data_IF_641854816813
#
_entry.id   IF_641854816813
#
_cell.length_a   1.000
_cell.length_b   1.000
_cell.length_c   1.000
_cell.angle_alpha   90.00
_cell.angle_beta   90.00
_cell.angle_gamma   90.00
#
_symmetry.space_group_name_H-M   'P 1'
#
loop_
_entity.id
_entity.type
_entity.pdbx_description
1 polymer ?
#
# COMPACT_ATOMS: atom_id res chain seq x y z
N UNK A 1 -9.24 21.69 -17.42
CA UNK A 1 -7.80 22.15 -18.48
C UNK A 1 -6.85 22.88 -18.25
N UNK A 2 -5.27 22.19 -18.72
CA UNK A 2 -4.37 23.05 -19.07
C UNK A 2 -3.73 23.09 -17.67
N UNK A 3 -2.62 22.22 -17.14
CA UNK A 3 -1.28 22.48 -18.22
C UNK A 3 -0.38 20.74 -17.98
N UNK A 4 -0.16 20.39 -18.92
CA UNK A 4 0.64 19.33 -18.97
C UNK A 4 2.24 19.26 -18.37
N UNK A 5 2.58 18.43 -17.48
CA UNK A 5 4.24 18.65 -16.85
C UNK A 5 4.91 17.53 -17.92
N UNK A 6 5.37 17.86 -18.33
CA UNK A 6 6.85 17.09 -19.24
C UNK A 6 6.87 15.93 -18.18
N UNK A 7 6.68 15.07 -18.77
CA UNK A 7 6.73 13.36 -18.61
C UNK A 7 7.98 12.79 -18.50
N UNK A 8 8.79 12.54 -17.77
CA UNK A 8 10.77 12.43 -18.06
C UNK A 8 10.02 10.86 -18.72
N UNK A 9 10.48 10.60 -19.59
CA UNK A 9 10.68 9.47 -20.43
C UNK A 9 10.03 8.03 -20.10
N UNK A 10 11.16 8.32 -18.59
CA UNK A 10 10.51 6.82 -17.96
C UNK A 10 9.87 6.88 -16.66
N UNK A 11 8.49 7.35 -16.58
CA UNK A 11 8.22 7.40 -15.72
C UNK A 11 6.46 6.65 -15.81
N UNK A 12 6.54 5.64 -14.97
CA UNK A 12 4.75 5.30 -14.77
C UNK A 12 3.75 6.48 -14.97
N UNK A 13 2.80 6.01 -16.32
CA UNK A 13 1.87 6.78 -16.44
C UNK A 13 0.46 6.49 -15.38
N UNK A 14 0.08 7.97 -14.83
CA UNK A 14 0.05 8.42 -13.52
C UNK A 14 -1.72 7.52 -13.79
N UNK A 15 -2.20 7.20 -15.04
CA UNK A 15 -3.31 6.06 -14.60
C UNK A 15 -2.68 4.67 -14.23
N UNK A 16 -1.71 4.00 -14.29
CA UNK A 16 -1.13 3.20 -14.04
C UNK A 16 -0.89 3.05 -12.29
N UNK A 17 -0.10 4.15 -12.06
CA UNK A 17 0.24 4.50 -10.78
C UNK A 17 -1.13 4.27 -9.47
N UNK A 18 -2.19 5.12 -10.40
CA UNK A 18 -3.39 5.07 -9.35
C UNK A 18 -3.99 3.90 -9.28
N UNK A 19 -3.97 2.86 -10.46
CA UNK A 19 -4.54 1.77 -10.50
C UNK A 19 -3.87 0.98 -9.36
N UNK A 20 -2.51 0.69 -9.56
CA UNK A 20 -1.83 -0.09 -8.60
C UNK A 20 -2.16 0.48 -6.99
N UNK A 21 -2.30 1.72 -7.28
CA UNK A 21 -2.09 2.14 -5.15
C UNK A 21 -3.61 1.77 -5.01
N UNK A 22 -4.81 1.69 -5.62
CA UNK A 22 -6.06 1.56 -5.31
C UNK A 22 -6.34 -0.11 -5.50
N UNK A 23 -5.54 -1.01 -6.27
CA UNK A 23 -5.85 -2.48 -6.06
C UNK A 23 -5.03 -2.53 -4.52
N UNK A 24 -3.92 -2.38 -4.06
CA UNK A 24 -2.54 -2.72 -3.32
C UNK A 24 -4.15 -2.46 -1.90
N UNK A 25 -4.67 -1.10 -1.38
CA UNK A 25 -5.18 -0.72 -0.65
C UNK A 25 -6.65 -1.40 -0.55
N UNK A 26 -7.22 -1.53 -1.44
CA UNK A 26 -8.56 -1.88 -1.61
C UNK A 26 -8.88 -3.64 -1.29
N UNK A 27 -7.98 -3.80 -1.57
CA UNK A 27 -7.44 -5.59 -1.32
C UNK A 27 -7.91 -5.71 -0.35
N UNK A 28 -6.99 -5.33 0.75
CA UNK A 28 -7.19 -5.65 2.07
C UNK A 28 -8.17 -5.03 2.93
N UNK A 29 -8.91 -3.82 2.73
CA UNK A 29 -9.93 -3.25 3.28
C UNK A 29 -11.42 -3.84 2.64
N UNK A 30 -11.32 -4.01 1.71
CA UNK A 30 -12.91 -4.89 0.91
C UNK A 30 -12.62 -6.26 2.01
N UNK A 31 -11.95 -7.00 1.98
CA UNK A 31 -11.93 -8.27 2.86
C UNK A 31 -12.42 -8.03 4.69
N UNK A 32 -11.80 -7.05 5.31
CA UNK A 32 -12.26 -6.63 6.76
C UNK A 32 -13.21 -5.79 6.53
N UNK A 33 -13.72 -4.81 5.86
CA UNK A 33 -15.63 -5.02 5.58
C UNK A 33 -16.36 -5.41 5.94
N UNK A 34 -16.90 -6.80 5.50
CA UNK A 34 -17.74 -7.69 5.89
C UNK A 34 -17.89 -7.78 7.37
N UNK A 35 -16.47 -8.01 7.67
CA UNK A 35 -16.46 -8.65 9.06
C UNK A 35 -16.49 -7.46 10.34
N UNK A 36 -16.29 -5.92 10.14
CA UNK A 36 -16.73 -4.64 10.75
C UNK A 36 -17.98 -4.46 10.97
N UNK A 37 -19.05 -4.51 9.80
CA UNK A 37 -20.45 -4.90 9.41
C UNK A 37 -21.41 -5.32 10.28
N UNK A 38 -20.66 -6.72 10.37
CA UNK A 38 -21.37 -7.59 11.24
C UNK A 38 -21.88 -7.69 12.84
N UNK A 39 -19.82 -6.92 12.87
CA UNK A 39 -20.09 -6.50 14.49
C UNK A 39 -20.44 -5.27 15.03
N UNK A 40 -20.60 -4.05 14.31
CA UNK A 40 -21.00 -2.53 14.52
C UNK A 40 -22.45 -3.01 14.28
N UNK A 41 -23.05 -3.32 13.30
CA UNK A 41 -23.98 -3.55 12.81
C UNK A 41 -24.68 -2.53 11.80
N UNK A 42 -25.92 -1.64 11.51
CA UNK A 42 -26.22 -0.29 11.14
C UNK A 42 -25.19 1.11 11.29
N UNK A 43 -24.58 1.05 12.24
CA UNK A 43 -23.55 1.93 12.70
C UNK A 43 -22.49 1.81 11.81
N UNK A 44 -22.09 0.66 11.12
CA UNK A 44 -20.71 0.57 10.69
C UNK A 44 -20.65 0.80 8.95
N UNK A 45 -21.73 1.50 8.72
CA UNK A 45 -22.18 2.27 7.19
C UNK A 45 -21.23 3.34 7.81
N UNK A 46 -22.00 4.30 8.49
CA UNK A 46 -21.29 5.54 8.83
C UNK A 46 -20.18 5.52 9.08
N UNK A 47 -19.24 4.65 10.07
CA UNK A 47 -17.69 4.29 9.88
C UNK A 47 -17.06 4.35 8.71
N UNK A 48 -17.77 3.53 7.95
CA UNK A 48 -16.75 3.23 6.65
C UNK A 48 -16.75 4.54 5.92
N UNK A 49 -17.87 5.28 5.69
CA UNK A 49 -18.21 6.39 5.01
C UNK A 49 -17.23 7.63 5.77
N UNK A 50 -17.07 7.72 7.10
CA UNK A 50 -16.34 8.65 7.77
C UNK A 50 -14.90 8.44 7.38
N UNK A 51 -14.57 6.96 7.65
CA UNK A 51 -12.78 6.93 7.29
C UNK A 51 -12.73 6.68 6.27
N UNK A 52 -13.83 7.18 4.90
CA UNK A 52 -12.80 7.16 3.77
C UNK A 52 -12.73 8.64 3.08
N UNK A 53 -13.98 9.46 3.75
CA UNK A 53 -13.90 10.64 4.03
C UNK A 53 -12.28 11.41 4.74
N UNK A 54 -12.27 10.95 5.64
CA UNK A 54 -11.21 11.05 6.62
C UNK A 54 -9.57 10.32 5.83
N UNK A 55 -9.79 9.16 5.25
CA UNK A 55 -8.38 8.80 4.61
C UNK A 55 -8.65 9.81 2.97
N UNK A 56 -9.34 10.47 2.63
CA UNK A 56 -9.42 10.99 1.45
C UNK A 56 -8.88 12.31 1.12
N UNK A 57 -9.37 12.40 2.66
CA UNK A 57 -8.57 14.24 2.89
C UNK A 57 -6.93 14.70 3.53
N UNK A 58 -6.63 13.20 4.28
CA UNK A 58 -5.51 12.81 4.23
C UNK A 58 -4.83 12.72 3.27
N UNK A 59 -4.87 12.16 2.11
CA UNK A 59 -4.38 11.67 0.87
C UNK A 59 -4.10 13.09 0.06
N UNK A 60 -5.38 14.33 0.07
CA UNK A 60 -5.35 15.32 -0.34
C UNK A 60 -4.42 16.50 0.50
N UNK A 61 -4.20 16.38 1.24
CA UNK A 61 -3.47 17.28 2.32
C UNK A 61 -2.35 16.98 2.08
N UNK A 62 -1.77 15.65 1.67
CA UNK A 62 -0.31 15.41 1.55
C UNK A 62 -0.30 15.51 -0.05
N UNK A 63 -0.79 15.24 -0.76
CA UNK A 63 -0.65 15.70 -2.05
C UNK A 63 -0.32 17.36 -2.34
N UNK A 64 -1.29 18.36 -1.75
CA UNK A 64 -1.08 20.17 -1.37
C UNK A 64 0.42 20.34 -0.55
N UNK A 65 0.60 19.19 -0.04
CA UNK A 65 2.17 19.90 0.68
C UNK A 65 3.48 19.43 -0.51
N UNK A 66 3.27 17.95 -1.12
CA UNK A 66 4.18 17.61 -2.06
C UNK A 66 4.13 19.06 -3.18
N UNK A 67 3.35 19.17 -3.68
CA UNK A 67 3.08 20.29 -4.90
C UNK A 67 3.64 21.66 -4.23
N UNK A 68 3.28 22.01 -3.15
CA UNK A 68 4.05 23.38 -2.61
C UNK A 68 5.45 23.29 -2.33
N UNK A 69 5.77 21.68 -2.08
CA UNK A 69 7.59 21.50 -1.93
C UNK A 69 8.01 21.69 -3.09
N UNK A 70 7.28 20.92 -4.20
CA UNK A 70 8.03 20.98 -5.64
C UNK A 70 8.55 22.17 -6.34
N UNK A 71 7.17 23.09 -5.96
CA UNK A 71 7.47 24.34 -6.56
C UNK A 71 8.37 25.20 -5.61
N UNK A 72 8.76 24.98 -4.40
CA UNK A 72 9.53 26.03 -3.84
C UNK A 72 10.70 25.51 -3.59
N UNK A 73 11.48 24.43 -3.91
CA UNK A 73 12.85 24.28 -3.86
C UNK A 73 13.16 23.25 -5.02
N UNK A 74 13.63 23.43 -6.06
CA UNK A 74 13.86 22.65 -7.32
C UNK A 74 14.71 21.79 -7.29
N UNK A 75 15.41 21.52 -6.41
CA UNK A 75 16.33 20.41 -5.68
C UNK A 75 15.51 18.96 -5.66
N UNK A 76 14.19 18.93 -5.33
CA UNK A 76 12.96 18.32 -5.56
C UNK A 76 12.07 18.55 -6.86
N UNK A 77 12.48 18.42 -7.77
CA UNK A 77 12.04 18.61 -9.10
C UNK A 77 11.92 17.27 -9.87
N UNK A 78 12.87 16.35 -9.13
CA UNK A 78 13.25 15.16 -9.67
C UNK A 78 12.92 14.23 -9.32
N UNK A 79 13.37 13.04 -9.59
CA UNK A 79 12.47 11.75 -9.21
C UNK A 79 13.39 11.01 -7.85
N UNK A 80 11.74 11.66 -6.35
CA UNK A 80 12.12 11.39 -5.15
C UNK A 80 11.99 9.83 -4.74
N UNK A 81 12.80 9.60 -4.24
CA UNK A 81 12.62 7.67 -3.71
C UNK A 81 11.45 7.86 -2.73
N UNK A 82 11.43 8.68 -1.72
CA UNK A 82 10.93 8.53 -0.66
C UNK A 82 10.21 10.38 0.06
N UNK A 83 9.07 10.42 -0.97
CA UNK A 83 8.44 11.68 -0.48
C UNK A 83 7.87 11.79 0.93
N UNK A 84 7.42 11.03 1.99
CA UNK A 84 7.00 11.38 3.00
C UNK A 84 8.04 11.54 3.95
N UNK A 85 9.21 11.48 4.13
CA UNK A 85 10.51 11.52 5.14
C UNK A 85 11.01 13.00 4.60
N UNK A 86 10.67 13.23 3.52
CA UNK A 86 11.73 14.64 2.78
C UNK A 86 10.42 15.41 3.24
N UNK A 87 9.23 15.11 2.86
CA UNK A 87 7.92 16.85 3.67
C UNK A 87 8.13 16.68 4.75
N UNK A 88 9.06 15.73 5.73
CA UNK A 88 8.79 15.94 6.96
C UNK A 88 9.99 16.83 7.51
N UNK A 89 10.91 15.87 6.66
CA UNK A 89 12.39 16.62 6.93
C UNK A 89 12.07 18.43 6.99
N UNK A 90 11.35 18.89 6.42
CA UNK A 90 10.87 20.36 5.34
C UNK A 90 10.27 21.39 6.43
N UNK A 91 9.16 20.61 7.10
CA UNK A 91 8.42 20.84 7.89
C UNK A 91 8.94 21.25 9.29
N UNK A 92 9.53 20.21 10.01
CA UNK A 92 9.85 19.93 11.43
C UNK A 92 11.46 19.54 11.66
N UNK A 93 12.00 18.89 10.42
CA UNK A 93 13.55 18.83 10.85
C UNK A 93 13.91 17.24 10.72
N UNK A 94 15.24 17.44 11.69
CA UNK A 94 15.56 15.79 11.41
C UNK A 94 14.86 14.69 12.44
N UNK A 95 14.69 14.99 13.52
CA UNK A 95 13.40 14.57 14.34
C UNK A 95 12.58 14.04 13.94
N UNK A 96 11.32 14.62 13.00
CA UNK A 96 10.49 14.32 12.33
C UNK A 96 10.69 13.28 11.22
N UNK A 97 11.82 13.55 10.05
CA UNK A 97 11.96 12.81 9.62
C UNK A 97 12.65 11.06 10.32
N UNK A 98 13.47 10.94 10.64
CA UNK A 98 13.16 9.50 11.67
C UNK A 98 11.72 8.83 12.23
N UNK A 99 11.42 9.75 13.04
CA UNK A 99 9.68 9.60 13.36
C UNK A 99 8.76 9.15 12.28
N UNK A 100 8.92 9.74 10.85
CA UNK A 100 8.07 9.20 9.56
C UNK A 100 8.29 8.25 8.89
N UNK A 101 9.85 8.12 9.19
CA UNK A 101 10.28 6.89 8.17
C UNK A 101 10.34 5.57 9.37
N UNK A 102 10.14 5.75 10.53
CA UNK A 102 10.13 4.68 11.55
C UNK A 102 8.27 4.48 11.67
N UNK A 103 7.62 4.99 11.69
CA UNK A 103 5.80 4.56 11.26
C UNK A 103 5.83 4.19 10.15
N UNK A 104 6.13 4.72 8.98
CA UNK A 104 6.14 4.17 7.48
C UNK A 104 6.73 2.96 7.51
N UNK A 105 7.60 2.41 7.94
CA UNK A 105 8.55 1.23 8.46
C UNK A 105 7.24 -0.34 8.87
N UNK A 106 7.32 0.23 9.61
CA UNK A 106 6.06 -0.16 10.81
C UNK A 106 4.71 -0.67 10.00
N UNK A 107 4.27 0.40 9.69
CA UNK A 107 2.99 0.31 8.63
C UNK A 107 3.25 -0.34 7.80
N UNK A 108 4.30 -0.90 6.80
CA UNK A 108 4.99 -1.35 5.69
C UNK A 108 4.97 -2.85 6.41
N UNK A 109 5.34 -3.28 7.61
CA UNK A 109 5.80 -4.13 7.78
C UNK A 109 4.58 -4.92 8.48
N UNK A 110 3.36 -4.37 9.09
CA UNK A 110 2.02 -4.63 9.47
C UNK A 110 1.19 -4.90 8.22
N UNK A 111 1.22 -3.88 7.08
CA UNK A 111 0.62 -4.66 5.97
C UNK A 111 1.30 -5.81 5.10
N UNK A 112 2.36 -5.88 5.01
CA UNK A 112 3.15 -7.18 5.01
C UNK A 112 2.71 -8.78 5.62
N UNK A 113 2.27 -8.46 6.56
CA UNK A 113 1.74 -9.46 7.78
C UNK A 113 0.72 -10.21 7.54
N UNK A 114 -0.13 -9.18 7.72
CA UNK A 114 -1.44 -9.37 6.92
C UNK A 114 -1.98 -10.03 5.74
N UNK A 115 -1.37 -9.10 4.71
CA UNK A 115 -1.28 -9.81 3.64
C UNK A 115 -1.00 -11.24 3.21
N UNK A 116 0.46 -11.52 3.78
CA UNK A 116 0.65 -12.21 3.85
C UNK A 116 -0.16 -13.82 4.43
N UNK A 117 -0.63 -13.44 5.78
CA UNK A 117 -1.70 -14.49 6.23
C UNK A 117 -3.00 -14.20 5.49
N UNK A 118 -3.61 -13.60 4.70
CA UNK A 118 -5.04 -13.48 4.01
C UNK A 118 -4.36 -13.90 2.80
N UNK A 119 -3.84 -14.03 2.19
CA UNK A 119 -3.06 -15.03 0.96
C UNK A 119 -2.85 -16.06 1.32
N UNK A 120 -2.64 -16.47 2.82
CA UNK A 120 -2.40 -18.04 2.80
C UNK A 120 -3.86 -18.57 3.28
N UNK A 121 -4.46 -17.98 3.86
CA UNK A 121 -6.26 -18.52 4.16
C UNK A 121 -6.92 -18.16 2.82
N UNK A 122 -6.58 -18.02 2.01
CA UNK A 122 -6.89 -17.87 0.43
C UNK A 122 -6.62 -19.09 -0.05
N UNK A 123 -5.34 -19.32 -0.41
CA UNK A 123 -4.63 -20.46 -0.82
C UNK A 123 -5.36 -22.02 -0.61
N UNK A 124 -5.28 -22.11 1.17
CA UNK A 124 -6.14 -23.22 1.80
C UNK A 124 -7.44 -23.61 1.16
N UNK A 125 -8.12 -22.69 1.15
CA UNK A 125 -9.78 -22.98 1.27
C UNK A 125 -9.98 -22.94 -0.57
N UNK A 126 -9.21 -22.68 -1.85
CA UNK A 126 -9.08 -22.76 -2.52
C UNK A 126 -8.25 -23.81 -2.81
N UNK A 127 -7.28 -24.24 -2.19
CA UNK A 127 -6.94 -25.87 -2.45
C UNK A 127 -7.85 -27.17 -1.57
N UNK A 128 -8.38 -26.76 -0.84
CA UNK A 128 -9.24 -27.73 -0.12
C UNK A 128 -10.56 -27.90 -0.81
N UNK A 129 -10.81 -26.51 -1.38
CA UNK A 129 -12.39 -26.92 -2.49
C UNK A 129 -11.59 -27.72 -3.51
N UNK A 130 -10.51 -27.56 -4.24
CA UNK A 130 -10.39 -28.54 -5.38
C UNK A 130 -9.74 -30.19 -5.34
N UNK A 131 -9.58 -30.53 -3.75
CA UNK A 131 -8.67 -31.40 -3.32
C UNK A 131 -9.35 -32.75 -2.81
N UNK A 132 -10.62 -31.98 -2.73
CA UNK A 132 -11.91 -33.54 -2.32
C UNK A 132 -11.64 -33.53 -1.00
N UNK A 133 -10.38 -32.84 0.03
CA UNK A 133 -10.31 -33.40 1.35
C UNK A 133 -9.30 -34.46 1.94
N UNK A 134 -8.12 -34.90 0.71
CA UNK A 134 -7.67 -35.63 0.55
C UNK A 134 -5.80 -35.42 1.06
N UNK A 135 -5.44 -34.19 0.96
CA UNK A 135 -4.24 -33.46 1.22
C UNK A 135 -4.32 -32.45 2.72
N UNK A 136 -4.28 -32.80 4.02
CA UNK A 136 -4.07 -31.97 4.90
C UNK A 136 -2.66 -31.53 5.16
N UNK A 137 -2.29 -30.72 4.45
CA UNK A 137 -1.49 -29.32 4.62
C UNK A 137 -1.27 -28.86 5.47
N UNK A 138 -0.89 -28.40 6.65
CA UNK A 138 -0.96 -27.98 7.57
C UNK A 138 -0.70 -26.22 7.48
N UNK A 139 -1.55 -25.53 8.22
CA UNK A 139 -1.52 -23.82 7.95
C UNK A 139 0.12 -23.02 7.41
N UNK A 140 0.66 -23.63 8.36
CA UNK A 140 1.83 -22.79 8.81
C UNK A 140 2.68 -23.18 7.65
N UNK A 141 2.51 -24.67 6.75
CA UNK A 141 3.81 -24.53 5.63
C UNK A 141 3.81 -23.87 4.66
N UNK A 142 2.37 -23.54 4.42
CA UNK A 142 1.54 -22.81 3.39
C UNK A 142 1.99 -21.48 3.28
N UNK A 143 1.78 -21.16 4.88
CA UNK A 143 2.52 -19.62 4.96
C UNK A 143 3.80 -19.71 4.74
N UNK A 144 5.00 -20.34 5.19
CA UNK A 144 6.26 -20.06 4.53
C UNK A 144 6.87 -20.23 3.56
N UNK A 145 6.06 -21.66 2.45
CA UNK A 145 5.78 -21.80 1.06
C UNK A 145 5.35 -20.52 0.28
N UNK A 146 4.27 -19.72 0.80
CA UNK A 146 4.14 -18.24 0.17
C UNK A 146 5.03 -17.32 0.57
N UNK A 147 5.58 -16.89 1.52
CA UNK A 147 6.43 -16.17 1.82
C UNK A 147 7.38 -16.04 1.33
N UNK A 148 8.04 -17.49 0.63
CA UNK A 148 9.34 -17.54 0.60
C UNK A 148 9.59 -17.28 -1.09
N UNK A 149 8.53 -18.16 -1.48
CA UNK A 149 7.85 -17.84 -2.79
C UNK A 149 7.75 -16.49 -3.40
N UNK A 150 6.91 -15.38 -2.63
CA UNK A 150 6.85 -14.02 -2.76
C UNK A 150 8.21 -13.21 -2.34
N UNK A 151 9.05 -13.87 -1.57
CA UNK A 151 10.21 -12.93 -0.77
C UNK A 151 11.52 -13.26 -2.28
N UNK A 152 10.91 -14.48 -2.81
CA UNK A 152 12.11 -15.09 -4.76
C UNK A 152 11.46 -13.86 -5.07
N UNK A 153 10.08 -13.66 -5.38
CA UNK A 153 9.58 -12.87 -6.73
C UNK A 153 10.06 -11.96 -6.09
N UNK A 154 9.87 -10.68 -4.96
CA UNK A 154 10.30 -9.80 -4.84
C UNK A 154 11.56 -9.35 -4.90
N UNK A 155 12.23 -10.44 -4.93
CA UNK A 155 13.97 -10.30 -5.65
C UNK A 155 14.51 -10.21 -7.21
N UNK A 156 13.48 -10.78 -7.83
CA UNK A 156 12.99 -11.21 -8.65
C UNK A 156 12.35 -9.88 -9.37
N UNK A 157 11.47 -8.99 -8.91
CA UNK A 157 10.27 -8.25 -9.53
C UNK A 157 11.18 -6.59 -9.04
N UNK A 158 12.84 -6.69 -8.91
CA UNK A 158 13.33 -5.32 -9.17
C UNK A 158 13.07 -5.33 -10.84
N UNK A 159 12.37 -4.97 -12.04
CA UNK A 159 12.99 -4.84 -13.25
C UNK A 159 12.63 -3.01 -13.42
N UNK A 160 12.66 -2.32 -11.80
CA UNK A 160 12.91 -0.75 -12.72
C UNK A 160 14.37 -0.59 -12.93
N UNK A 161 14.82 -1.71 -13.30
CA UNK A 161 15.93 -1.61 -14.27
C UNK A 161 16.12 -2.27 -15.72
N UNK A 162 14.95 -2.06 -15.94
CA UNK A 162 14.67 -2.95 -17.71
C UNK A 162 13.94 -2.10 -18.06
N UNK A 163 14.71 -0.70 -18.92
CA UNK A 163 14.31 -0.17 -19.96
C UNK A 163 13.84 1.26 -20.12
#
# INVERSE_FOLDING_TARGET
MVTNPRLPAHGISLFLATVFVVGGVAGIGILALPYSIVLTGWSGIFLIVASALASGFCGWKLGACWTILEERWEEYRGHVRDPYPSIAFKAYGKWARMGTSAIQILGLFGYGSVFLLLSAELVMDVTRQFSGGTVTFYFCYWLIIIAVGLGLLMQLGTPKDFG
#
